data_IF_176391582507
#
_entry.id   IF_176391582507
#
_cell.length_a   1.000
_cell.length_b   1.000
_cell.length_c   1.000
_cell.angle_alpha   90.00
_cell.angle_beta   90.00
_cell.angle_gamma   90.00
#
_symmetry.space_group_name_H-M   'P 1'
#
loop_
_entity.id
_entity.type
_entity.pdbx_description
1 polymer ?
#
# COMPACT_ATOMS: atom_id res chain seq x y z
N UNK A 1 -0.13 42.75 10.67
CA UNK A 1 -0.77 43.25 9.00
C UNK A 1 0.12 42.13 8.60
N UNK A 2 -0.85 41.21 7.87
CA UNK A 2 0.06 39.98 7.51
C UNK A 2 0.86 40.57 5.83
N UNK A 3 1.93 39.93 5.43
CA UNK A 3 2.19 40.86 4.51
C UNK A 3 2.04 40.26 3.24
N UNK A 4 1.31 39.16 3.28
CA UNK A 4 0.61 37.98 2.03
C UNK A 4 -0.76 37.28 2.73
N UNK A 5 -1.59 36.90 1.53
CA UNK A 5 -2.81 36.09 2.10
C UNK A 5 -2.45 35.35 2.88
N UNK A 6 -3.48 34.49 3.67
CA UNK A 6 -3.23 33.23 5.05
C UNK A 6 -3.21 31.92 4.26
N UNK A 7 -3.47 31.86 3.21
CA UNK A 7 -3.03 31.05 2.16
C UNK A 7 -2.09 30.59 1.71
N UNK A 8 -1.06 29.17 2.15
CA UNK A 8 -0.27 28.73 2.10
C UNK A 8 -0.60 27.10 1.29
N UNK A 9 -0.07 27.06 -0.07
CA UNK A 9 -0.18 25.67 -0.59
C UNK A 9 0.94 24.62 -0.32
N UNK A 10 0.44 23.72 0.09
CA UNK A 10 1.54 22.83 0.16
C UNK A 10 1.27 21.75 -0.65
N UNK A 11 2.54 21.38 -1.77
CA UNK A 11 2.16 21.25 -2.92
C UNK A 11 3.13 19.86 -3.20
N UNK A 12 2.51 18.60 -3.85
CA UNK A 12 3.31 17.67 -4.09
C UNK A 12 3.66 17.64 -5.10
N UNK A 13 5.25 17.27 -6.10
CA UNK A 13 5.37 17.24 -7.27
C UNK A 13 5.16 18.39 -8.03
N UNK A 14 5.03 19.68 -7.67
CA UNK A 14 4.86 20.93 -9.20
C UNK A 14 5.86 21.06 -9.68
N UNK A 15 4.72 21.17 -11.18
CA UNK A 15 5.75 21.40 -12.63
C UNK A 15 5.09 22.86 -13.15
N UNK A 16 5.65 23.30 -14.35
CA UNK A 16 4.63 24.44 -15.17
C UNK A 16 3.57 24.19 -15.45
N UNK A 17 3.33 23.54 -15.89
CA UNK A 17 1.74 22.94 -16.24
C UNK A 17 0.81 22.92 -14.76
N UNK A 18 1.43 22.45 -13.76
CA UNK A 18 0.53 22.44 -12.37
C UNK A 18 1.65 23.15 -11.37
N UNK A 19 1.33 24.28 -11.58
CA UNK A 19 1.57 25.41 -10.20
C UNK A 19 1.51 24.39 -8.36
N UNK A 20 -0.32 24.20 -8.88
CA UNK A 20 -0.63 23.37 -7.44
C UNK A 20 -0.08 21.79 -7.23
N UNK A 21 0.89 21.56 -8.36
CA UNK A 21 1.01 19.84 -8.18
C UNK A 21 0.34 18.75 -8.44
N UNK A 22 0.16 17.62 -8.37
CA UNK A 22 0.13 16.23 -8.57
C UNK A 22 -0.50 15.06 -7.77
N UNK A 23 -1.25 14.77 -7.95
CA UNK A 23 -2.30 13.77 -6.99
C UNK A 23 -1.00 12.63 -7.29
N UNK A 24 -0.55 11.82 -5.73
CA UNK A 24 0.12 10.20 -5.92
C UNK A 24 -0.98 10.21 -6.09
N UNK A 25 -2.26 9.50 -6.18
CA UNK A 25 -3.29 8.40 -7.22
C UNK A 25 -3.23 9.02 -8.56
N UNK A 26 -2.40 7.90 -8.99
CA UNK A 26 -2.50 8.00 -10.73
C UNK A 26 -3.64 7.55 -10.76
N UNK A 27 -4.06 8.04 -11.98
CA UNK A 27 -5.10 7.13 -13.28
C UNK A 27 -4.61 5.23 -13.42
N UNK A 28 -3.56 4.71 -13.21
CA UNK A 28 -3.30 3.87 -13.53
C UNK A 28 -3.32 3.09 -12.17
N UNK A 29 -3.44 3.63 -10.90
CA UNK A 29 -3.33 3.07 -9.69
C UNK A 29 -5.28 3.16 -9.54
N UNK A 30 -5.94 3.92 -9.86
CA UNK A 30 -7.44 3.95 -9.84
C UNK A 30 -7.88 2.54 -10.87
N UNK A 31 -7.20 2.46 -12.06
CA UNK A 31 -7.51 1.42 -13.40
C UNK A 31 -7.26 0.23 -12.66
N UNK A 32 -5.98 -0.37 -11.50
CA UNK A 32 -5.64 -1.51 -10.84
C UNK A 32 -6.13 -1.97 -10.00
N UNK A 33 -6.92 -0.92 -9.04
CA UNK A 33 -7.92 -0.69 -8.01
C UNK A 33 -9.19 -1.56 -8.27
N UNK A 34 -10.10 -0.55 -9.89
CA UNK A 34 -11.14 -1.37 -10.46
C UNK A 34 -10.90 -2.15 -11.12
N UNK A 35 -9.69 -3.09 -11.42
CA UNK A 35 -9.38 -4.52 -11.93
C UNK A 35 -9.22 -5.15 -10.75
N UNK A 36 -8.93 -4.93 -9.38
CA UNK A 36 -8.72 -5.69 -8.20
C UNK A 36 -10.00 -5.90 -7.50
N UNK A 37 -11.18 -4.84 -7.75
CA UNK A 37 -12.46 -4.76 -7.00
C UNK A 37 -13.68 -5.85 -8.24
N UNK A 38 -12.92 -5.74 -9.70
CA UNK A 38 -13.78 -6.60 -10.26
C UNK A 38 -13.92 -8.22 -10.34
N UNK A 39 -12.66 -8.56 -9.99
CA UNK A 39 -11.83 -9.66 -9.91
C UNK A 39 -12.14 -10.40 -8.36
N UNK A 40 -12.46 -9.38 -7.40
CA UNK A 40 -12.54 -10.12 -6.13
C UNK A 40 -14.49 -10.22 -6.33
N UNK A 41 -15.31 -9.28 -6.93
CA UNK A 41 -16.70 -9.76 -7.09
C UNK A 41 -16.83 -10.86 -8.15
N UNK A 42 -16.11 -11.31 -8.87
CA UNK A 42 -16.07 -12.53 -9.89
C UNK A 42 -15.65 -14.00 -9.00
N UNK A 43 -14.81 -13.26 -7.69
CA UNK A 43 -14.40 -14.52 -7.33
C UNK A 43 -15.65 -15.04 -6.62
N UNK A 44 -15.76 -14.23 -5.59
CA UNK A 44 -17.41 -13.79 -4.43
C UNK A 44 -18.62 -15.14 -5.79
N UNK A 45 -18.83 -14.55 -6.71
CA UNK A 45 -19.73 -15.17 -7.70
C UNK A 45 -19.25 -16.79 -7.88
N UNK A 46 -18.44 -16.62 -8.15
CA UNK A 46 -17.85 -17.99 -8.22
C UNK A 46 -17.76 -19.53 -7.04
N UNK A 47 -17.40 -18.55 -6.06
CA UNK A 47 -17.33 -19.24 -5.01
C UNK A 47 -18.66 -19.62 -4.58
N UNK A 48 -19.75 -19.04 -4.50
CA UNK A 48 -21.05 -19.35 -4.30
C UNK A 48 -21.50 -20.63 -5.08
N UNK A 49 -20.94 -20.90 -6.67
CA UNK A 49 -21.51 -22.43 -7.33
C UNK A 49 -20.64 -23.08 -7.03
N UNK A 50 -18.69 -22.67 -6.47
CA UNK A 50 -18.25 -23.74 -6.02
C UNK A 50 -19.04 -24.27 -4.90
N UNK A 51 -19.49 -23.60 -4.00
CA UNK A 51 -20.35 -24.37 -2.53
C UNK A 51 -21.09 -25.08 -3.42
N UNK A 52 -21.84 -25.03 -3.85
CA UNK A 52 -22.91 -25.78 -4.23
C UNK A 52 -22.73 -26.55 -5.80
N UNK A 53 -21.64 -27.15 -5.93
CA UNK A 53 -21.70 -27.72 -7.85
C UNK A 53 -22.81 -28.76 -7.48
N UNK A 54 -23.36 -28.10 -8.99
CA UNK A 54 -24.26 -28.91 -9.68
C UNK A 54 -24.02 -30.16 -10.28
N UNK A 55 -25.62 -30.63 -10.02
CA UNK A 55 -25.44 -31.90 -10.16
C UNK A 55 -26.34 -32.74 -11.04
N UNK A 56 -25.79 -33.51 -11.96
CA UNK A 56 -26.99 -33.93 -13.28
C UNK A 56 -27.15 -35.43 -13.06
N UNK A 57 -28.06 -35.78 -13.31
CA UNK A 57 -28.93 -36.98 -13.88
C UNK A 57 -28.97 -37.57 -15.38
N UNK A 58 -29.00 -38.49 -15.94
CA UNK A 58 -29.02 -39.16 -16.87
C UNK A 58 -29.75 -40.08 -17.06
N UNK A 59 -30.33 -40.77 -17.95
CA UNK A 59 -31.39 -41.86 -18.26
C UNK A 59 -32.20 -42.07 -17.21
N UNK A 60 -32.69 -40.88 -17.03
CA UNK A 60 -34.48 -41.36 -15.75
C UNK A 60 -35.45 -41.36 -17.13
N UNK A 61 -36.46 -42.53 -16.19
CA UNK A 61 -37.67 -42.83 -16.96
C UNK A 61 -38.35 -41.17 -17.19
N UNK A 62 -39.42 -41.45 -18.14
CA UNK A 62 -40.71 -40.05 -18.75
C UNK A 62 -41.76 -40.26 -17.51
N UNK A 63 -41.81 -41.28 -16.68
CA UNK A 63 -42.55 -40.74 -16.30
C UNK A 63 -42.01 -41.19 -14.04
N UNK A 64 -40.63 -40.18 -14.17
CA UNK A 64 -40.09 -39.82 -12.88
C UNK A 64 -40.71 -38.77 -12.42
N UNK A 65 -40.54 -38.69 -11.29
CA UNK A 65 -41.35 -37.54 -10.44
C UNK A 65 -40.64 -36.60 -10.00
N UNK A 66 -40.61 -35.32 -11.34
CA UNK A 66 -39.74 -34.09 -10.66
C UNK A 66 -39.10 -33.98 -9.57
N UNK A 67 -37.79 -34.13 -9.43
CA UNK A 67 -36.63 -34.05 -8.32
C UNK A 67 -36.87 -32.92 -7.53
N UNK A 68 -37.36 -32.42 -6.41
CA UNK A 68 -37.11 -31.45 -5.73
C UNK A 68 -35.74 -30.88 -5.81
N UNK A 69 -35.48 -29.83 -6.43
CA UNK A 69 -34.44 -29.25 -6.58
C UNK A 69 -33.98 -28.85 -5.23
N UNK A 70 -34.52 -28.73 -4.19
CA UNK A 70 -34.10 -28.16 -2.77
C UNK A 70 -33.31 -29.38 -1.94
N UNK A 71 -33.92 -30.62 -2.30
CA UNK A 71 -33.64 -32.14 -1.72
C UNK A 71 -32.76 -32.31 -2.49
N UNK A 72 -32.20 -32.01 -3.55
CA UNK A 72 -30.90 -32.44 -4.61
C UNK A 72 -29.71 -31.70 -4.26
N UNK A 73 -29.92 -30.15 -3.72
CA UNK A 73 -28.78 -28.90 -3.33
C UNK A 73 -28.52 -29.57 -2.00
N UNK A 74 -28.96 -29.94 -0.70
CA UNK A 74 -28.97 -30.11 0.35
C UNK A 74 -28.65 -31.66 0.80
N UNK A 75 -29.18 -32.67 0.27
CA UNK A 75 -29.44 -33.82 1.00
C UNK A 75 -28.17 -34.86 0.22
N UNK A 76 -27.58 -35.44 0.72
CA UNK A 76 -26.45 -36.65 0.15
C UNK A 76 -27.03 -37.34 -0.04
N UNK A 77 -27.86 -37.99 0.36
CA UNK A 77 -28.44 -39.49 -0.66
C UNK A 77 -29.53 -38.78 -1.48
N UNK A 78 -29.15 -39.67 -2.86
CA UNK A 78 -30.16 -39.25 -4.36
C UNK A 78 -30.18 -40.78 -4.86
N UNK A 79 -31.34 -41.08 -4.10
CA UNK A 79 -31.95 -42.55 -4.75
C UNK A 79 -32.75 -42.27 -6.26
N UNK A 80 -32.38 -43.22 -7.02
CA UNK A 80 -32.45 -43.44 -8.24
C UNK A 80 -33.15 -44.84 -8.71
N UNK A 81 -34.63 -44.97 -9.41
CA UNK A 81 -34.86 -46.35 -10.06
C UNK A 81 -34.46 -46.46 -11.38
N UNK A 82 -34.37 -47.58 -11.97
CA UNK A 82 -33.94 -48.17 -12.91
C UNK A 82 -35.18 -47.41 -14.16
N UNK A 83 -34.17 -47.23 -15.33
CA UNK A 83 -35.13 -47.02 -16.30
C UNK A 83 -36.27 -48.03 -16.75
N UNK A 84 -36.77 -48.48 -17.59
CA UNK A 84 -37.55 -48.78 -18.84
C UNK A 84 -36.76 -49.73 -19.13
N UNK A 85 -36.17 -49.67 -19.95
CA UNK A 85 -34.90 -50.74 -20.33
C UNK A 85 -34.10 -51.59 -19.27
N UNK A 86 -34.12 -50.91 -17.92
CA UNK A 86 -33.41 -51.48 -16.98
C UNK A 86 -32.28 -51.21 -16.82
N UNK A 87 -31.75 -50.11 -17.57
CA UNK A 87 -30.36 -49.67 -17.40
C UNK A 87 -30.25 -48.59 -16.23
N UNK A 88 -29.26 -48.30 -15.37
CA UNK A 88 -28.81 -47.56 -14.17
C UNK A 88 -28.59 -46.23 -14.69
N UNK A 89 -29.48 -44.84 -13.92
CA UNK A 89 -29.20 -43.89 -14.40
C UNK A 89 -27.96 -43.30 -14.19
N UNK A 90 -26.78 -42.46 -14.75
CA UNK A 90 -25.96 -41.83 -14.76
C UNK A 90 -25.63 -40.64 -13.61
N UNK A 91 -25.31 -41.11 -12.86
CA UNK A 91 -25.22 -39.58 -11.91
C UNK A 91 -23.72 -39.16 -12.12
N UNK A 92 -23.93 -37.74 -12.24
CA UNK A 92 -22.40 -36.91 -12.43
C UNK A 92 -22.90 -35.66 -11.46
N UNK A 93 -21.22 -35.08 -11.38
CA UNK A 93 -21.35 -33.31 -10.76
C UNK A 93 -20.13 -32.93 -11.71
N UNK A 94 -21.29 -31.66 -12.05
CA UNK A 94 -19.82 -30.75 -12.45
C UNK A 94 -18.48 -30.57 -11.82
N UNK A 95 -17.65 -30.39 -12.54
CA UNK A 95 -15.84 -30.42 -12.09
C UNK A 95 -16.00 -28.75 -11.23
N UNK A 96 -15.74 -29.13 -9.93
CA UNK A 96 -15.50 -27.59 -9.10
C UNK A 96 -14.13 -26.85 -10.06
N UNK A 97 -14.48 -25.58 -10.16
CA UNK A 97 -13.56 -24.87 -10.83
C UNK A 97 -12.58 -25.01 -9.56
N UNK A 98 -11.50 -24.35 -9.58
CA UNK A 98 -10.38 -23.79 -8.55
C UNK A 98 -10.41 -22.49 -8.44
N UNK A 99 -9.97 -21.76 -7.08
CA UNK A 99 -10.31 -20.22 -6.81
C UNK A 99 -8.86 -19.46 -7.07
N UNK A 100 -7.82 -20.71 -7.26
CA UNK A 100 -6.36 -19.89 -8.01
C UNK A 100 -6.40 -18.96 -8.21
N UNK A 101 -6.94 -19.15 -9.43
CA UNK A 101 -6.66 -18.16 -10.80
C UNK A 101 -6.84 -16.86 -10.27
N UNK A 102 -8.29 -16.11 -9.63
CA UNK A 102 -8.50 -15.34 -9.24
C UNK A 102 -7.45 -14.90 -7.94
N UNK A 103 -6.88 -15.28 -7.46
CA UNK A 103 -5.86 -15.32 -5.90
C UNK A 103 -4.79 -14.76 -6.39
N UNK A 104 -4.05 -15.90 -7.61
CA UNK A 104 -2.98 -15.00 -8.87
C UNK A 104 -3.32 -13.59 -9.62
N UNK A 105 -4.85 -13.54 -10.13
CA UNK A 105 -5.02 -12.30 -10.52
C UNK A 105 -4.92 -11.12 -9.74
N UNK A 106 -5.13 -11.18 -8.60
CA UNK A 106 -5.32 -10.34 -7.33
C UNK A 106 -3.87 -9.96 -7.52
N UNK A 107 -3.03 -11.01 -6.93
CA UNK A 107 -1.43 -10.91 -6.59
C UNK A 107 -0.86 -10.03 -7.56
N UNK A 108 -1.26 -10.14 -9.19
CA UNK A 108 -0.84 -9.48 -10.22
C UNK A 108 -1.37 -8.21 -10.38
N UNK A 109 -2.31 -7.77 -9.83
CA UNK A 109 -3.03 -6.37 -9.43
C UNK A 109 -2.18 -5.46 -8.08
N UNK A 110 -1.88 -6.52 -7.40
CA UNK A 110 -1.29 -6.22 -5.99
C UNK A 110 0.61 -5.65 -6.36
N UNK A 111 1.19 -6.45 -7.29
CA UNK A 111 2.20 -6.14 -7.76
C UNK A 111 2.55 -4.59 -8.61
N UNK A 112 1.07 -4.66 -9.60
CA UNK A 112 0.98 -3.92 -10.43
C UNK A 112 1.54 -2.01 -9.81
N UNK A 113 0.15 -2.42 -8.51
CA UNK A 113 -0.08 -1.43 -8.04
C UNK A 113 1.33 -0.93 -6.96
N UNK A 114 1.48 -2.13 -6.23
CA UNK A 114 2.95 -1.84 -5.37
C UNK A 114 4.30 -0.91 -6.38
N UNK A 115 4.32 -1.76 -7.82
CA UNK A 115 5.24 -0.84 -9.01
C UNK A 115 5.09 0.80 -9.08
N UNK A 116 4.04 0.63 -9.46
CA UNK A 116 3.06 2.36 -9.91
C UNK A 116 3.11 3.01 -8.43
N UNK A 117 3.28 2.42 -7.60
CA UNK A 117 3.04 3.99 -5.82
C UNK A 117 4.31 3.45 -5.51
N UNK A 118 5.44 2.49 -5.72
CA UNK A 118 6.67 2.18 -4.90
C UNK A 118 6.51 1.68 -3.57
N UNK A 119 5.63 1.12 -3.60
CA UNK A 119 4.77 0.35 -2.01
C UNK A 119 5.78 -1.37 -2.27
N UNK A 120 5.78 -1.94 -1.32
CA UNK A 120 6.06 -3.74 -1.40
C UNK A 120 4.48 -4.45 -1.43
N UNK A 121 4.79 -5.70 -2.05
CA UNK A 121 3.52 -6.53 -1.71
C UNK A 121 3.03 -6.95 -0.63
N UNK A 122 4.00 -7.05 0.43
CA UNK A 122 4.13 -6.94 2.07
C UNK A 122 3.45 -5.91 2.57
N UNK A 123 3.37 -4.83 2.32
CA UNK A 123 2.38 -3.56 2.50
C UNK A 123 1.04 -3.67 1.81
N UNK A 124 0.74 -4.12 1.14
CA UNK A 124 -0.38 -4.94 0.15
C UNK A 124 -1.02 -5.77 1.49
N UNK A 125 -0.27 -6.49 2.34
CA UNK A 125 -1.25 -7.55 2.87
C UNK A 125 -0.69 -8.91 1.72
N UNK A 126 0.26 -9.05 0.95
CA UNK A 126 0.53 -10.04 0.60
C UNK A 126 1.55 -10.10 1.04
N UNK A 127 1.89 -10.86 2.14
CA UNK A 127 2.97 -11.96 2.86
C UNK A 127 3.75 -13.19 2.10
N UNK A 128 5.20 -12.64 2.02
CA UNK A 128 6.27 -13.93 1.82
C UNK A 128 6.21 -14.70 3.00
N UNK A 129 6.30 -16.51 2.90
CA UNK A 129 6.53 -16.75 3.70
C UNK A 129 7.75 -17.78 4.36
N UNK A 130 8.74 -16.43 3.68
CA UNK A 130 10.17 -16.59 4.09
C UNK A 130 10.25 -14.76 4.45
N UNK A 131 10.32 -14.83 6.34
CA UNK A 131 10.79 -13.23 6.50
C UNK A 131 11.86 -13.08 5.98
N UNK A 132 11.84 -11.86 5.79
CA UNK A 132 13.24 -11.12 4.39
C UNK A 132 14.22 -10.87 5.79
N UNK A 133 15.41 -10.70 5.62
CA UNK A 133 16.34 -9.72 6.35
C UNK A 133 15.88 -8.21 6.85
N UNK A 134 16.20 -7.76 7.72
CA UNK A 134 16.22 -5.89 8.32
C UNK A 134 16.70 -5.60 7.22
N UNK A 135 18.11 -5.63 6.58
CA UNK A 135 18.49 -4.88 5.09
C UNK A 135 17.69 -5.36 3.92
N UNK A 136 17.20 -6.27 4.08
CA UNK A 136 16.05 -6.72 2.59
C UNK A 136 15.03 -5.95 2.88
N UNK A 137 14.33 -5.89 4.17
CA UNK A 137 13.25 -4.73 3.97
C UNK A 137 13.33 -3.33 3.61
N UNK A 138 14.53 -2.74 4.34
CA UNK A 138 14.86 -1.46 3.96
C UNK A 138 15.22 -1.26 2.48
N UNK A 139 15.99 -1.61 2.11
CA UNK A 139 16.09 -1.94 0.45
C UNK A 139 15.14 -2.43 -0.40
N UNK A 140 13.60 -2.63 -0.08
CA UNK A 140 12.24 -3.24 -0.58
C UNK A 140 12.04 -1.58 -0.33
N UNK A 141 11.86 -0.63 0.96
CA UNK A 141 11.44 1.13 1.14
C UNK A 141 12.23 1.38 0.51
N UNK A 142 13.28 1.68 -0.48
CA UNK A 142 14.23 2.62 -0.71
C UNK A 142 13.54 3.50 -1.29
N UNK A 143 12.40 3.15 -2.68
CA UNK A 143 11.39 3.99 -3.51
C UNK A 143 10.80 4.57 -3.18
N UNK A 144 9.89 4.27 -1.54
CA UNK A 144 9.08 5.05 -0.92
C UNK A 144 9.98 6.45 -0.10
N UNK A 145 11.03 5.80 0.04
CA UNK A 145 11.96 6.86 0.84
C UNK A 145 12.68 7.87 -0.20
N UNK A 146 13.25 7.39 -0.84
CA UNK A 146 13.11 8.67 -1.87
C UNK A 146 11.71 9.59 -2.24
N UNK A 147 10.91 8.90 -2.71
CA UNK A 147 9.48 9.41 -2.96
C UNK A 147 9.44 10.30 -1.40
N UNK A 148 9.37 10.06 -0.51
CA UNK A 148 9.20 10.64 0.80
C UNK A 148 10.35 11.78 0.77
N UNK A 149 11.71 11.51 1.19
CA UNK A 149 12.30 12.43 0.51
C UNK A 149 12.32 14.30 -0.25
N UNK A 150 12.05 13.71 -1.44
CA UNK A 150 11.40 14.51 -2.57
C UNK A 150 10.16 15.12 -2.36
N UNK A 151 9.11 14.47 -1.41
CA UNK A 151 7.69 14.94 -0.51
C UNK A 151 8.17 16.12 0.29
N UNK A 152 9.20 15.57 1.25
CA UNK A 152 9.47 16.31 2.11
C UNK A 152 10.45 17.91 1.45
N UNK A 153 10.96 18.23 0.77
CA UNK A 153 11.98 19.02 0.29
C UNK A 153 10.55 20.09 -0.52
N UNK A 154 9.60 19.37 -1.43
CA UNK A 154 8.24 20.28 -1.49
C UNK A 154 7.66 20.96 -0.51
N UNK A 155 7.46 19.65 0.23
CA UNK A 155 6.38 20.33 1.53
C UNK A 155 6.87 21.49 2.27
N UNK A 156 8.20 21.27 2.67
CA UNK A 156 9.14 22.09 3.01
C UNK A 156 9.34 23.43 3.01
N UNK A 157 9.27 23.72 1.73
CA UNK A 157 8.94 25.49 1.19
C UNK A 157 7.42 25.93 1.44
N UNK A 158 6.26 24.75 1.57
CA UNK A 158 4.93 25.21 1.90
C UNK A 158 4.63 25.54 3.55
N UNK A 159 5.67 24.68 4.39
CA UNK A 159 5.69 24.99 5.52
C UNK A 159 6.28 25.99 6.16
N UNK A 160 7.57 26.65 5.37
CA UNK A 160 8.38 27.56 5.74
C UNK A 160 7.62 28.87 5.56
N UNK A 161 6.91 28.84 4.46
CA UNK A 161 6.05 30.21 4.10
C UNK A 161 4.82 30.26 5.51
N UNK A 162 4.46 29.42 5.34
CA UNK A 162 3.20 29.20 7.18
C UNK A 162 3.94 29.88 8.06
N UNK A 163 5.05 29.38 8.05
CA UNK A 163 5.97 29.62 9.66
C UNK A 163 6.45 30.70 9.51
N UNK A 164 6.91 31.58 8.41
CA UNK A 164 6.81 32.86 8.24
C UNK A 164 5.62 33.90 8.23
N UNK A 165 4.70 33.46 7.75
CA UNK A 165 3.49 34.30 8.06
C UNK A 165 3.12 33.93 9.59
N UNK A 166 2.92 33.12 10.15
CA UNK A 166 2.64 33.09 11.61
C UNK A 166 3.54 33.61 12.69
N UNK A 167 4.90 34.08 12.45
CA UNK A 167 5.54 35.02 13.01
C UNK A 167 5.63 36.80 12.75
N UNK A 168 5.37 37.18 11.57
CA UNK A 168 5.12 38.27 11.24
C UNK A 168 3.48 38.23 12.07
N UNK A 169 2.61 37.68 11.93
CA UNK A 169 1.36 37.81 12.55
C UNK A 169 1.41 38.03 14.27
N UNK A 170 2.44 36.99 14.74
CA UNK A 170 2.51 37.08 16.00
C UNK A 170 2.98 38.45 16.66
N UNK A 171 4.34 38.63 15.77
CA UNK A 171 4.81 39.66 16.66
C UNK A 171 4.55 41.27 15.95
N UNK A 172 3.59 40.96 15.29
CA UNK A 172 2.74 42.52 14.17
C UNK A 172 4.24 42.91 13.17
N UNK A 173 4.85 41.94 13.31
CA UNK A 173 5.94 42.60 12.12
C UNK A 173 6.06 41.93 10.50
N UNK A 174 6.16 42.73 9.21
CA UNK A 174 6.43 42.55 8.77
C UNK A 174 7.97 41.70 8.16
N UNK A 175 8.23 40.77 8.78
CA UNK A 175 9.84 40.67 8.39
C UNK A 175 10.51 39.99 7.16
N UNK A 176 11.73 40.66 6.85
CA UNK A 176 12.04 40.76 5.71
C UNK A 176 12.50 38.54 5.92
N UNK A 177 12.53 38.11 4.33
CA UNK A 177 12.63 37.06 4.07
C UNK A 177 14.58 36.74 4.59
N UNK A 178 15.11 37.48 4.18
CA UNK A 178 16.06 37.33 4.53
C UNK A 178 16.67 37.40 6.01
N UNK A 179 15.66 37.49 6.78
CA UNK A 179 16.37 37.58 8.17
C UNK A 179 16.12 35.93 8.69
N UNK A 180 15.49 35.35 7.82
CA UNK A 180 14.72 33.84 8.13
C UNK A 180 15.47 32.94 7.53
N UNK A 181 16.10 33.09 6.60
CA UNK A 181 17.36 32.43 5.64
C UNK A 181 18.00 31.29 6.33
N UNK A 182 17.80 31.11 7.60
CA UNK A 182 18.60 29.92 8.44
C UNK A 182 17.74 29.11 8.68
N UNK A 183 16.32 29.58 8.81
CA UNK A 183 15.41 28.27 9.33
C UNK A 183 14.73 27.20 8.30
N UNK A 184 15.05 25.82 8.59
CA UNK A 184 14.82 24.70 8.08
C UNK A 184 13.41 23.98 8.58
N UNK A 185 12.60 23.47 7.68
CA UNK A 185 11.81 22.60 8.04
C UNK A 185 12.26 21.42 8.60
N UNK A 186 12.48 20.69 9.85
CA UNK A 186 13.04 19.55 10.70
C UNK A 186 12.00 18.13 10.19
N UNK A 187 12.30 17.48 9.69
CA UNK A 187 12.06 16.30 9.31
C UNK A 187 12.24 15.17 10.32
N UNK A 188 11.83 14.54 11.20
CA UNK A 188 11.81 13.44 11.37
C UNK A 188 12.70 12.16 10.67
N UNK A 189 13.56 11.04 11.31
CA UNK A 189 14.14 10.10 9.84
C UNK A 189 13.20 9.01 9.27
N UNK A 190 12.61 8.54 7.97
CA UNK A 190 11.57 7.95 7.65
C UNK A 190 11.59 6.74 7.99
N UNK A 191 12.82 6.23 8.62
CA UNK A 191 13.14 5.25 8.92
C UNK A 191 13.67 5.69 10.84
N UNK A 192 13.40 5.06 11.43
CA UNK A 192 13.50 4.63 12.91
C UNK A 192 15.56 4.25 13.25
N UNK A 193 16.14 4.69 12.88
CA UNK A 193 17.64 3.85 13.28
C UNK A 193 17.58 2.96 14.52
N UNK A 194 17.34 1.32 14.24
CA UNK A 194 17.62 0.31 15.03
C UNK A 194 19.27 0.96 15.54
N UNK A 195 19.15 0.11 17.15
CA UNK A 195 20.50 0.10 17.57
C UNK A 195 21.88 -0.09 17.24
N UNK A 196 22.12 -1.12 15.75
CA UNK A 196 22.60 -1.67 14.97
C UNK A 196 23.68 -0.42 14.38
N UNK A 197 22.58 0.24 13.71
CA UNK A 197 22.64 1.81 12.58
C UNK A 197 23.21 2.44 13.91
N UNK A 198 22.81 2.81 14.98
CA UNK A 198 22.97 3.59 15.98
C UNK A 198 25.18 4.02 16.52
N UNK A 199 24.95 2.06 16.57
CA UNK A 199 26.14 2.05 16.88
C UNK A 199 26.92 2.24 16.08
N UNK A 200 26.90 2.07 14.51
CA UNK A 200 27.37 2.18 13.18
C UNK A 200 27.79 3.49 12.68
N UNK A 201 26.65 4.64 12.92
CA UNK A 201 26.91 6.02 13.29
C UNK A 201 27.78 6.78 13.67
N UNK A 202 27.61 5.76 15.37
CA UNK A 202 28.39 6.19 16.55
C UNK A 202 30.13 6.23 15.77
N UNK A 203 30.21 5.06 15.77
CA UNK A 203 31.85 4.44 14.97
C UNK A 203 32.35 5.18 14.17
N UNK A 204 31.61 5.70 13.06
CA UNK A 204 31.32 6.42 11.87
C UNK A 204 31.51 7.92 12.22
N UNK A 205 31.15 8.56 13.14
CA UNK A 205 31.21 9.89 13.55
C UNK A 205 32.50 10.20 14.40
N UNK A 206 33.10 8.87 15.02
CA UNK A 206 34.38 8.87 15.71
C UNK A 206 35.24 8.66 15.33
N UNK A 207 35.55 7.94 14.40
CA UNK A 207 36.57 8.18 13.00
C UNK A 207 36.71 9.79 12.17
N UNK A 208 35.85 9.96 12.18
CA UNK A 208 35.74 11.39 10.85
C UNK A 208 35.94 12.14 11.82
N UNK A 209 35.50 12.48 13.31
CA UNK A 209 35.93 13.52 14.26
C UNK A 209 37.14 13.37 14.70
N UNK A 210 38.09 11.88 14.89
CA UNK A 210 38.94 11.67 15.18
C UNK A 210 39.85 12.46 13.65
N UNK A 211 39.62 12.43 12.27
CA UNK A 211 40.28 12.80 11.54
C UNK A 211 40.10 14.25 10.89
N UNK A 212 39.29 14.98 11.36
CA UNK A 212 38.73 16.20 10.84
C UNK A 212 37.41 16.35 12.64
N UNK A 213 38.69 16.92 13.58
CA UNK A 213 38.40 17.34 14.90
C UNK A 213 36.86 18.41 14.77
N UNK A 214 35.71 18.12 15.04
CA UNK A 214 34.41 18.73 15.45
C UNK A 214 33.65 19.01 13.67
N UNK A 215 33.89 18.26 13.01
CA UNK A 215 33.10 17.99 11.40
C UNK A 215 31.74 17.39 11.46
N UNK A 216 31.55 16.70 13.09
CA UNK A 216 29.90 16.15 13.29
C UNK A 216 29.72 17.05 14.62
N UNK A 217 28.82 18.05 14.68
CA UNK A 217 28.53 18.22 15.97
C UNK A 217 27.50 17.92 16.16
N UNK A 218 26.55 18.24 17.42
CA UNK A 218 25.32 17.99 18.27
C UNK A 218 24.27 17.73 17.30
N UNK A 219 24.11 18.92 16.70
CA UNK A 219 23.17 19.65 15.04
C UNK A 219 23.06 18.37 14.53
N UNK A 220 24.28 18.07 13.46
CA UNK A 220 24.46 17.05 12.74
C UNK A 220 23.84 15.68 13.43
N UNK A 221 24.51 14.87 14.36
CA UNK A 221 23.90 14.12 15.01
C UNK A 221 22.84 14.06 15.58
N UNK A 222 22.07 15.04 15.55
CA UNK A 222 20.21 14.92 15.82
C UNK A 222 20.00 14.75 14.73
N UNK A 223 19.97 15.43 13.05
CA UNK A 223 19.62 15.13 12.07
C UNK A 223 19.75 13.79 11.88
N UNK A 224 21.15 13.17 12.17
CA UNK A 224 21.39 12.03 11.70
C UNK A 224 20.37 10.95 12.26
N UNK A 225 20.49 11.17 13.22
CA UNK A 225 19.84 9.84 14.11
C UNK A 225 18.35 9.84 14.89
N UNK A 226 18.02 11.09 14.33
CA UNK A 226 16.83 11.87 14.57
C UNK A 226 16.49 11.90 16.65
N UNK A 227 17.23 11.45 17.03
CA UNK A 227 17.34 11.29 18.49
C UNK A 227 17.39 12.77 19.19
N UNK A 228 16.21 13.42 19.67
CA UNK A 228 16.43 14.72 20.84
C UNK A 228 16.73 14.62 22.34
N UNK A 229 17.84 14.72 22.58
CA UNK A 229 17.81 15.01 24.34
C UNK A 229 16.69 15.57 24.33
N UNK A 230 16.24 15.25 25.40
CA UNK A 230 15.21 16.53 26.36
C UNK A 230 16.31 16.66 27.31
N UNK A 231 15.59 18.25 26.83
CA UNK A 231 16.46 19.73 27.48
C UNK A 231 15.48 20.27 28.56
#
# INVERSE_FOLDING_TARGET
LAPAPLLVPVVYRPDAKRPFGHSRISRACMGLQQGALRTLKRSEISAEFYSFPQKYVLGTSNDAEQMDKWKATISSFLEFTKDEDGDKPVVGQFTQQSMSPYTEQLRTFAALFAGETGLTLDDLGFVTDNPSSAEAIKSSHESLRLAARKAQRTFGSGFLNAGYLAACMRDGIAYQRQQLYLTRPVWEPVFEPDAATLSGIGDAVGKINTAIPGYFGAENLRDLTGIRSES
#
